data_IF_663723236289
#
_entry.id   IF_663723236289
#
_cell.length_a   1.000
_cell.length_b   1.000
_cell.length_c   1.000
_cell.angle_alpha   90.00
_cell.angle_beta   90.00
_cell.angle_gamma   90.00
#
_symmetry.space_group_name_H-M   'P 1'
#
loop_
_entity.id
_entity.type
_entity.pdbx_description
1 polymer ?
#
# COMPACT_ATOMS: atom_id res chain seq x y z
N UNK A 1 16.18 -5.02 10.64
CA UNK A 1 15.06 -4.20 12.04
C UNK A 1 13.88 -5.33 12.05
N UNK A 2 13.40 -5.87 11.25
CA UNK A 2 12.14 -6.80 11.33
C UNK A 2 12.89 -8.06 11.83
N UNK A 3 13.73 -8.27 12.11
CA UNK A 3 14.13 -10.03 12.07
C UNK A 3 14.73 -9.68 14.11
N UNK A 4 15.40 -8.24 14.41
CA UNK A 4 15.83 -8.21 15.57
C UNK A 4 14.46 -7.63 16.13
N UNK A 5 13.85 -7.09 15.74
CA UNK A 5 12.48 -7.30 16.98
C UNK A 5 11.13 -8.25 16.70
N UNK A 6 11.42 -8.83 15.81
CA UNK A 6 10.49 -10.22 16.34
C UNK A 6 11.41 -11.18 17.07
N UNK A 7 12.68 -10.96 16.94
CA UNK A 7 13.23 -12.19 18.36
C UNK A 7 12.73 -11.22 19.46
N UNK A 8 13.17 -10.20 19.74
CA UNK A 8 12.71 -9.37 21.06
C UNK A 8 11.78 -9.30 21.73
N UNK A 9 10.63 -9.28 20.87
CA UNK A 9 9.07 -9.45 20.69
C UNK A 9 9.15 -11.14 21.38
N UNK A 10 9.37 -11.91 20.62
CA UNK A 10 9.48 -13.44 20.98
C UNK A 10 9.78 -13.55 22.54
N UNK A 11 10.45 -13.09 23.00
CA UNK A 11 10.89 -13.34 24.59
C UNK A 11 9.46 -12.71 25.40
N UNK A 12 8.82 -11.52 24.95
CA UNK A 12 7.45 -11.14 25.75
C UNK A 12 6.15 -12.10 24.99
N UNK A 13 5.91 -12.62 24.43
CA UNK A 13 4.80 -13.60 23.77
C UNK A 13 5.22 -15.09 23.89
N UNK A 14 4.79 -14.94 25.52
CA UNK A 14 4.98 -16.76 26.47
C UNK A 14 3.48 -17.64 26.14
N UNK A 15 2.50 -16.67 25.61
CA UNK A 15 1.29 -17.76 25.90
C UNK A 15 0.57 -16.97 24.57
N UNK A 16 -0.31 -17.73 24.89
CA UNK A 16 -1.39 -17.92 23.19
C UNK A 16 -2.45 -17.29 23.76
N UNK A 17 -2.69 -17.52 24.67
CA UNK A 17 -3.70 -16.10 25.52
C UNK A 17 -3.33 -14.74 25.34
N UNK A 18 -2.13 -14.31 25.47
CA UNK A 18 -1.71 -12.84 25.33
C UNK A 18 -1.64 -12.95 24.20
N UNK A 19 -1.59 -13.25 22.94
CA UNK A 19 -2.06 -14.01 21.21
C UNK A 19 -3.45 -13.12 21.07
N UNK A 20 -4.25 -13.66 21.74
CA UNK A 20 -6.16 -13.40 21.54
C UNK A 20 -6.05 -12.01 22.39
N UNK A 21 -5.57 -12.19 23.55
CA UNK A 21 -6.22 -11.04 24.19
C UNK A 21 -5.64 -9.41 23.60
N UNK A 22 -4.56 -9.28 23.14
CA UNK A 22 -4.15 -8.28 22.50
C UNK A 22 -4.95 -7.97 21.19
N UNK A 23 -5.87 -9.06 20.60
CA UNK A 23 -6.87 -8.75 19.60
C UNK A 23 -8.45 -8.32 19.92
N UNK A 24 -8.67 -8.42 21.25
CA UNK A 24 -9.81 -7.53 22.11
C UNK A 24 -9.29 -6.65 21.98
N UNK A 25 -8.54 -6.23 22.47
CA UNK A 25 -8.00 -4.46 23.03
C UNK A 25 -7.58 -3.96 22.22
N UNK A 26 -7.35 -4.31 20.74
CA UNK A 26 -7.29 -3.56 19.51
C UNK A 26 -8.17 -2.18 19.47
N UNK A 27 -7.22 -0.86 19.73
CA UNK A 27 -7.89 0.34 19.94
C UNK A 27 -8.07 0.65 18.19
N UNK A 28 -9.14 1.16 17.97
CA UNK A 28 -9.27 1.31 16.52
C UNK A 28 -8.60 2.22 15.42
N UNK A 29 -7.76 3.13 16.23
CA UNK A 29 -6.36 3.73 15.49
C UNK A 29 -5.31 3.26 15.67
N UNK A 30 -5.30 1.71 16.21
CA UNK A 30 -4.04 0.79 15.78
C UNK A 30 -4.67 -0.06 14.51
N UNK A 31 -5.81 -0.31 14.84
CA UNK A 31 -6.18 -1.14 13.61
C UNK A 31 -6.36 -0.51 12.04
N UNK A 32 -6.56 0.90 12.18
CA UNK A 32 -6.42 1.83 11.25
C UNK A 32 -5.42 1.83 10.59
N UNK A 33 -4.19 2.05 11.37
CA UNK A 33 -2.92 2.26 11.14
C UNK A 33 -2.23 0.88 10.64
N UNK A 34 -2.65 0.18 10.86
CA UNK A 34 -2.21 -1.43 10.26
C UNK A 34 -3.00 -1.29 8.90
N UNK A 35 -4.06 -1.17 8.93
CA UNK A 35 -5.03 -1.36 7.74
C UNK A 35 -4.24 -0.22 6.33
N UNK A 36 -3.91 1.23 7.21
CA UNK A 36 -2.95 2.13 6.18
C UNK A 36 -2.15 0.95 5.91
N UNK A 37 -1.12 0.51 6.53
CA UNK A 37 0.18 0.25 6.66
C UNK A 37 0.49 -1.06 5.59
N UNK A 38 -1.01 -1.75 5.32
CA UNK A 38 -0.71 -3.25 4.54
C UNK A 38 -0.94 -2.81 3.31
N UNK A 39 -1.99 -1.53 3.11
CA UNK A 39 -1.71 -1.18 1.63
C UNK A 39 -0.84 -0.22 1.15
N UNK A 40 0.00 0.54 2.38
CA UNK A 40 0.81 1.41 1.59
C UNK A 40 2.44 0.66 1.96
N UNK A 41 2.39 -0.15 0.31
CA UNK A 41 3.24 -0.91 -0.63
C UNK A 41 4.79 0.10 -0.90
N UNK A 42 5.88 -0.17 -1.21
CA UNK A 42 7.17 0.48 -1.73
C UNK A 42 6.78 0.64 -2.81
N UNK A 43 6.53 -0.71 -3.65
CA UNK A 43 5.48 -0.45 -5.31
C UNK A 43 4.03 0.16 -5.44
N UNK A 44 3.37 0.23 -4.64
CA UNK A 44 2.20 1.71 -4.70
C UNK A 44 3.52 2.81 -4.70
N UNK A 45 4.12 3.31 -3.40
CA UNK A 45 5.11 4.84 -3.29
C UNK A 45 5.11 4.90 -4.84
N UNK A 46 6.25 3.88 -5.35
CA UNK A 46 7.05 4.08 -6.64
C UNK A 46 5.88 4.34 -7.82
N UNK A 47 4.58 3.45 -7.63
CA UNK A 47 3.78 3.47 -8.95
C UNK A 47 3.66 5.10 -8.40
N UNK A 48 2.89 5.58 -7.71
CA UNK A 48 2.62 6.79 -7.43
C UNK A 48 3.18 8.02 -7.59
N UNK A 49 4.69 7.76 -7.22
CA UNK A 49 5.77 8.53 -7.48
C UNK A 49 6.11 8.42 -9.56
N UNK A 50 5.53 7.78 -10.09
CA UNK A 50 6.11 7.55 -11.30
C UNK A 50 4.27 8.25 -11.93
N UNK A 51 3.20 8.39 -11.30
CA UNK A 51 1.76 8.46 -11.82
C UNK A 51 2.11 10.23 -11.32
N UNK A 52 2.86 10.63 -10.67
CA UNK A 52 3.04 12.08 -9.88
C UNK A 52 3.56 12.43 -11.27
N UNK A 53 4.67 12.21 -11.65
CA UNK A 53 5.73 13.00 -12.77
C UNK A 53 5.19 12.61 -14.03
N UNK A 54 4.14 11.39 -14.29
CA UNK A 54 3.25 11.53 -15.53
C UNK A 54 2.48 12.30 -15.82
N UNK A 55 1.34 12.57 -14.83
CA UNK A 55 0.25 13.16 -14.71
C UNK A 55 0.11 14.45 -13.38
N UNK A 56 1.17 14.58 -13.00
CA UNK A 56 1.03 15.99 -12.00
C UNK A 56 -0.08 15.68 -10.81
N UNK A 57 -0.25 17.00 -10.17
CA UNK A 57 -0.69 17.21 -9.44
C UNK A 57 -2.21 16.60 -9.76
N UNK A 58 -2.70 16.52 -10.74
CA UNK A 58 -3.78 15.60 -11.00
C UNK A 58 -3.84 13.96 -11.00
N UNK A 59 -3.14 13.50 -10.22
CA UNK A 59 -2.98 11.98 -9.60
C UNK A 59 -3.47 11.52 -8.55
N UNK A 60 -3.49 13.26 -7.92
CA UNK A 60 -4.71 13.12 -6.69
C UNK A 60 -5.36 12.78 -6.31
N UNK A 61 -6.33 13.35 -7.83
CA UNK A 61 -8.10 13.41 -7.80
C UNK A 61 -8.32 11.47 -7.85
N UNK A 62 -7.33 10.78 -7.64
CA UNK A 62 -7.37 9.21 -7.46
C UNK A 62 -7.67 9.04 -6.00
N UNK A 63 -7.09 9.61 -5.51
CA UNK A 63 -7.41 9.98 -3.74
C UNK A 63 -8.78 10.45 -3.50
N UNK A 64 -8.86 11.46 -3.78
CA UNK A 64 -9.82 12.65 -3.67
C UNK A 64 -11.03 11.98 -3.78
N UNK A 65 -11.62 11.84 -5.10
CA UNK A 65 -12.69 11.29 -5.57
C UNK A 65 -12.62 9.65 -5.83
N UNK A 66 -11.70 9.26 -5.67
CA UNK A 66 -12.29 7.64 -5.71
C UNK A 66 -11.94 6.97 -4.67
N UNK A 67 -10.87 6.84 -4.26
CA UNK A 67 -10.30 6.03 -2.54
C UNK A 67 -10.99 6.90 -1.27
N UNK A 68 -11.09 8.08 -0.96
CA UNK A 68 -11.85 8.52 0.03
C UNK A 68 -13.13 7.90 -0.15
N UNK A 69 -14.05 8.24 -0.82
CA UNK A 69 -15.44 8.05 -0.90
C UNK A 69 -16.02 6.66 -0.54
N UNK A 70 -15.10 5.68 -1.54
CA UNK A 70 -14.75 4.17 -1.62
C UNK A 70 -14.59 3.87 -0.04
N UNK A 71 -13.52 4.27 0.36
CA UNK A 71 -13.48 4.12 1.89
C UNK A 71 -14.36 4.44 2.90
N UNK A 72 -15.32 5.35 2.78
CA UNK A 72 -16.15 5.92 3.61
C UNK A 72 -17.51 4.98 3.37
N UNK A 73 -17.76 4.47 2.03
CA UNK A 73 -18.61 3.74 1.59
C UNK A 73 -18.43 2.34 2.32
N UNK A 74 -17.26 1.50 2.14
CA UNK A 74 -16.86 0.42 3.08
C UNK A 74 -17.35 0.67 4.54
N UNK A 75 -16.84 1.77 5.34
CA UNK A 75 -16.80 1.39 6.46
C UNK A 75 -17.96 1.91 6.87
N UNK A 76 -19.30 2.87 6.04
CA UNK A 76 -20.47 3.18 6.46
C UNK A 76 -21.75 1.68 6.77
N UNK A 77 -20.92 1.16 5.13
CA UNK A 77 -22.43 0.14 4.29
C UNK A 77 -21.91 -0.77 4.35
N UNK A 78 -20.36 -1.54 4.65
CA UNK A 78 -19.71 -2.89 4.60
C UNK A 78 -19.52 -3.46 5.56
N UNK A 79 -19.24 -2.48 6.81
CA UNK A 79 -18.76 -3.02 8.66
C UNK A 79 -20.16 -3.57 8.85
N UNK A 80 -20.96 -2.31 9.02
CA UNK A 80 -22.47 -3.15 9.71
C UNK A 80 -22.60 -4.54 9.09
N UNK A 81 -22.76 -4.70 8.18
CA UNK A 81 -23.21 -5.66 7.19
C UNK A 81 -22.53 -7.09 7.58
N UNK A 82 -21.03 -6.86 7.61
CA UNK A 82 -19.78 -7.76 7.83
C UNK A 82 -20.12 -8.01 9.14
N UNK A 83 -20.59 -7.48 10.01
CA UNK A 83 -20.63 -7.46 11.58
C UNK A 83 -21.97 -7.94 11.69
N UNK A 84 -23.33 -8.32 11.25
CA UNK A 84 -24.04 -8.68 11.51
C UNK A 84 -24.46 -10.35 10.42
N UNK A 85 -23.53 -10.42 9.76
CA UNK A 85 -23.26 -11.61 9.01
C UNK A 85 -22.34 -12.74 9.43
N UNK A 86 -21.67 -12.10 10.52
CA UNK A 86 -20.27 -13.12 11.13
C UNK A 86 -19.85 -13.78 10.87
N UNK A 87 -19.02 -13.49 9.41
CA UNK A 87 -17.76 -13.72 8.49
C UNK A 87 -17.13 -12.46 8.73
N UNK A 88 -16.09 -13.45 8.91
CA UNK A 88 -14.53 -13.00 9.08
C UNK A 88 -13.95 -12.59 7.71
N UNK A 89 -14.37 -13.43 6.21
CA UNK A 89 -13.78 -13.33 5.36
C UNK A 89 -14.42 -13.33 4.25
N UNK A 90 -14.22 -12.16 2.94
CA UNK A 90 -15.01 -12.13 2.04
C UNK A 90 -15.34 -13.65 1.46
N UNK A 91 -14.34 -14.43 1.39
CA UNK A 91 -15.26 -15.44 0.98
C UNK A 91 -16.04 -16.37 1.52
N UNK A 92 -15.65 -16.26 2.94
CA UNK A 92 -16.87 -16.86 3.76
C UNK A 92 -17.93 -16.47 3.60
N UNK A 93 -18.65 -15.11 3.19
CA UNK A 93 -19.54 -14.51 3.05
C UNK A 93 -20.06 -14.94 1.77
N UNK A 94 -19.75 -15.22 0.77
CA UNK A 94 -20.01 -15.28 -0.55
C UNK A 94 -20.52 -16.59 -0.24
N UNK A 95 -19.94 -17.79 0.74
CA UNK A 95 -20.52 -19.13 1.02
C UNK A 95 -22.23 -19.05 1.86
N UNK A 96 -22.50 -17.79 2.67
CA UNK A 96 -23.12 -17.42 3.07
C UNK A 96 -24.78 -17.17 2.14
N UNK A 97 -24.15 -16.18 0.91
CA UNK A 97 -25.14 -16.03 -0.09
C UNK A 97 -25.30 -16.61 -1.34
N UNK A 98 -23.99 -17.06 -1.38
CA UNK A 98 -24.37 -17.89 -2.94
C UNK A 98 -23.56 -19.17 -2.76
N UNK A 99 -23.46 -19.82 -1.64
CA UNK A 99 -23.19 -21.32 -1.43
C UNK A 99 -21.75 -21.66 -1.94
N UNK A 100 -20.98 -22.91 -1.56
CA UNK A 100 -19.94 -23.55 -0.89
C UNK A 100 -19.57 -23.57 -2.35
N UNK A 101 -19.66 -23.94 -3.39
CA UNK A 101 -19.64 -23.68 -5.26
C UNK A 101 -18.58 -22.17 -5.54
N UNK A 102 -19.73 -21.39 -4.61
CA UNK A 102 -19.02 -19.86 -4.88
C UNK A 102 -17.76 -19.72 -4.22
N UNK A 103 -17.78 -19.78 -2.62
CA UNK A 103 -16.63 -20.17 -1.28
C UNK A 103 -15.37 -20.32 -2.40
N UNK A 104 -15.18 -21.66 -2.76
CA UNK A 104 -13.93 -22.49 -3.45
C UNK A 104 -13.69 -21.62 -4.36
N UNK A 105 -14.39 -21.32 -5.09
CA UNK A 105 -14.07 -20.03 -6.78
C UNK A 105 -13.63 -18.50 -6.10
N UNK A 106 -14.24 -18.52 -5.17
CA UNK A 106 -13.50 -16.86 -4.78
C UNK A 106 -12.47 -16.95 -3.84
N UNK A 107 -12.24 -18.16 -3.25
CA UNK A 107 -11.05 -18.88 -2.35
C UNK A 107 -9.90 -19.27 -3.15
N UNK A 108 -10.64 -19.78 -4.31
CA UNK A 108 -9.29 -20.06 -5.46
C UNK A 108 -8.59 -18.88 -5.67
N UNK A 109 -9.79 -18.00 -6.32
CA UNK A 109 -9.26 -16.75 -7.17
C UNK A 109 -8.36 -15.75 -5.66
N UNK A 110 -8.90 -15.52 -5.10
CA UNK A 110 -7.71 -15.13 -3.99
C UNK A 110 -6.26 -15.68 -3.65
N UNK A 111 -6.14 -17.08 -3.77
CA UNK A 111 -4.67 -17.77 -3.12
C UNK A 111 -4.30 -17.52 -4.36
N UNK A 112 -4.49 -17.63 -5.83
CA UNK A 112 -4.19 -17.37 -7.10
C UNK A 112 -3.61 -16.06 -7.23
N UNK A 113 -4.71 -14.97 -6.74
CA UNK A 113 -3.85 -13.74 -7.07
C UNK A 113 -2.77 -13.24 -5.93
N UNK A 114 -2.83 -14.11 -4.79
CA UNK A 114 -2.17 -13.88 -3.82
C UNK A 114 -0.72 -14.26 -4.40
N UNK A 115 -0.51 -15.76 -4.77
CA UNK A 115 0.65 -16.09 -4.98
C UNK A 115 1.35 -15.43 -5.88
N UNK A 116 0.41 -14.53 -7.04
CA UNK A 116 1.00 -13.74 -8.29
C UNK A 116 1.64 -12.87 -7.42
N UNK A 117 0.76 -12.19 -6.78
CA UNK A 117 1.11 -11.01 -6.30
C UNK A 117 2.68 -10.53 -5.20
N UNK A 118 2.61 -12.20 -4.36
CA UNK A 118 3.77 -12.25 -4.16
C UNK A 118 5.19 -12.49 -4.80
N UNK A 119 4.85 -13.01 -5.78
CA UNK A 119 6.05 -12.98 -6.76
C UNK A 119 6.83 -12.01 -7.52
N UNK A 120 5.66 -11.41 -7.76
CA UNK A 120 5.85 -9.41 -8.13
C UNK A 120 6.75 -8.84 -6.71
N UNK A 121 6.22 -9.14 -5.70
CA UNK A 121 6.85 -8.62 -4.51
C UNK A 121 8.46 -9.08 -4.36
N UNK A 122 8.70 -10.59 -4.44
CA UNK A 122 9.96 -10.67 -4.53
C UNK A 122 10.80 -10.82 -5.33
N UNK A 123 10.32 -10.62 -6.86
CA UNK A 123 11.13 -9.97 -7.84
C UNK A 123 11.09 -8.24 -7.44
N UNK A 124 11.02 -8.08 -7.22
CA UNK A 124 11.19 -6.49 -6.89
C UNK A 124 12.33 -6.36 -5.63
N UNK A 125 11.94 -6.65 -4.66
CA UNK A 125 13.07 -6.74 -3.91
C UNK A 125 14.42 -7.49 -4.32
N UNK A 126 14.37 -8.69 -5.14
CA UNK A 126 15.43 -8.72 -5.52
C UNK A 126 16.23 -8.27 -6.67
N UNK A 127 15.60 -6.89 -7.40
CA UNK A 127 15.71 -5.83 -8.49
C UNK A 127 16.50 -4.99 -7.88
N UNK A 128 16.09 -4.84 -6.26
CA UNK A 128 16.45 -3.51 -5.22
C UNK A 128 18.09 -3.91 -4.71
N UNK A 129 18.04 -5.52 -4.42
CA UNK A 129 19.20 -6.01 -4.19
C UNK A 129 20.26 -5.76 -5.51
N UNK A 130 19.82 -6.26 -6.86
CA UNK A 130 20.75 -6.51 -7.77
C UNK A 130 21.35 -4.57 -7.99
N UNK A 131 20.67 -3.82 -7.68
CA UNK A 131 20.35 -2.48 -7.95
C UNK A 131 21.76 -1.82 -6.92
N UNK A 132 21.22 -1.96 -5.91
CA UNK A 132 22.52 -1.56 -4.60
C UNK A 132 23.25 -1.99 -4.31
N UNK A 133 23.43 -3.93 -4.22
CA UNK A 133 24.64 -4.54 -4.41
C UNK A 133 25.42 -5.08 -5.17
N UNK A 134 24.95 -4.95 -6.75
CA UNK A 134 25.34 -5.39 -7.49
C UNK A 134 25.49 -7.29 -7.51
N UNK A 135 24.25 -7.43 -7.18
CA UNK A 135 24.30 -9.15 -7.11
C UNK A 135 24.34 -9.53 -8.70
N UNK A 136 23.99 -10.70 -8.74
CA UNK A 136 22.96 -11.16 -9.36
C UNK A 136 21.64 -11.83 -9.42
N UNK A 137 20.72 -11.76 -10.06
CA UNK A 137 18.94 -11.75 -9.94
C UNK A 137 18.69 -12.71 -9.55
N UNK A 138 19.63 -14.35 -9.67
CA UNK A 138 19.00 -15.45 -9.18
C UNK A 138 19.72 -16.15 -8.20
N UNK A 139 20.44 -15.04 -7.76
CA UNK A 139 21.53 -15.38 -6.44
C UNK A 139 20.29 -14.27 -5.48
N UNK A 140 20.15 -13.20 -5.69
CA UNK A 140 19.04 -12.22 -5.02
C UNK A 140 17.73 -12.50 -4.58
N UNK A 141 17.33 -13.53 -5.98
CA UNK A 141 16.02 -14.30 -5.65
C UNK A 141 15.96 -15.23 -4.74
N UNK A 142 17.39 -16.16 -4.58
CA UNK A 142 17.08 -17.72 -3.77
C UNK A 142 17.47 -16.87 -2.35
N UNK A 143 18.10 -15.95 -1.72
CA UNK A 143 18.72 -14.90 -1.00
C UNK A 143 17.25 -14.15 -0.08
N UNK A 144 16.35 -13.64 -1.23
CA UNK A 144 14.86 -13.08 -0.50
C UNK A 144 13.89 -14.51 -0.01
N UNK A 145 13.69 -15.09 -1.17
CA UNK A 145 13.28 -16.38 -0.46
C UNK A 145 13.21 -17.20 0.49
N UNK A 146 14.74 -17.40 0.99
CA UNK A 146 15.39 -18.01 2.33
C UNK A 146 14.62 -16.97 3.08
N UNK A 147 14.69 -15.63 3.20
CA UNK A 147 14.84 -14.85 4.02
C UNK A 147 13.15 -14.72 4.50
N UNK A 148 12.46 -14.63 3.87
CA UNK A 148 10.93 -14.74 4.01
C UNK A 148 10.79 -15.58 4.22
N UNK A 149 10.81 -16.72 3.65
CA UNK A 149 10.67 -18.15 4.35
C UNK A 149 10.63 -18.08 5.81
N UNK A 150 11.80 -18.19 6.22
CA UNK A 150 12.78 -17.73 7.91
C UNK A 150 12.12 -16.90 8.37
N UNK A 151 11.52 -15.71 8.30
CA UNK A 151 10.80 -14.89 8.88
C UNK A 151 9.30 -15.11 8.96
N UNK A 152 8.48 -15.82 8.09
CA UNK A 152 7.28 -16.12 8.17
C UNK A 152 7.37 -17.50 9.00
N UNK A 153 8.26 -18.46 9.03
CA UNK A 153 8.11 -19.37 9.84
C UNK A 153 8.40 -19.03 11.45
N UNK A 154 9.31 -18.17 11.47
CA UNK A 154 9.84 -17.81 12.92
C UNK A 154 8.40 -16.46 13.50
N UNK A 155 7.75 -15.43 12.73
CA UNK A 155 7.39 -14.13 13.29
C UNK A 155 5.98 -14.30 14.11
N UNK A 156 5.27 -15.74 13.22
CA UNK A 156 3.45 -15.50 13.89
C UNK A 156 2.98 -13.78 13.58
N UNK A 157 1.77 -14.39 13.99
CA UNK A 157 0.81 -13.35 12.95
C UNK A 157 0.86 -12.14 14.06
N UNK A 158 1.60 -11.85 15.31
CA UNK A 158 1.26 -10.58 16.49
C UNK A 158 2.80 -9.97 16.00
N UNK A 159 3.69 -11.02 15.67
CA UNK A 159 5.18 -9.92 15.62
C UNK A 159 4.52 -9.16 13.86
N UNK A 160 3.72 -9.88 13.07
CA UNK A 160 3.87 -8.99 11.85
C UNK A 160 3.25 -8.04 12.28
N UNK A 161 1.92 -7.70 12.86
CA UNK A 161 1.43 -6.65 13.53
C UNK A 161 2.20 -5.11 13.53
N UNK A 162 3.25 -5.32 14.91
CA UNK A 162 4.11 -4.42 15.96
C UNK A 162 5.29 -4.13 14.02
N UNK A 163 5.54 -5.43 13.26
CA UNK A 163 6.47 -5.39 12.42
C UNK A 163 6.03 -3.83 11.47
N UNK A 164 4.36 -3.69 11.18
CA UNK A 164 4.14 -3.62 10.07
C UNK A 164 3.79 -2.04 10.54
N UNK A 165 3.21 -1.95 11.95
CA UNK A 165 3.18 -0.03 12.23
C UNK A 165 4.58 0.45 12.79
N UNK A 166 5.56 -0.49 12.69
CA UNK A 166 6.89 0.48 12.94
C UNK A 166 7.24 0.54 11.17
N UNK A 167 7.05 -0.55 10.35
CA UNK A 167 7.31 -0.34 8.57
C UNK A 167 6.17 1.09 8.24
N UNK A 168 4.92 1.26 8.62
CA UNK A 168 4.32 2.11 8.33
C UNK A 168 5.13 3.78 8.44
N UNK A 169 5.73 3.81 9.75
CA UNK A 169 6.45 4.80 10.23
C UNK A 169 7.98 4.96 9.54
N UNK A 170 8.44 4.02 9.00
CA UNK A 170 9.46 4.11 8.48
C UNK A 170 9.48 4.30 7.05
N UNK A 171 8.66 4.10 6.19
CA UNK A 171 7.70 3.99 5.16
C UNK A 171 7.69 6.05 4.53
N UNK A 172 6.71 6.19 6.12
CA UNK A 172 6.01 7.40 5.74
C UNK A 172 7.08 8.45 5.93
N UNK A 173 8.33 8.69 7.02
CA UNK A 173 9.51 9.08 7.12
C UNK A 173 9.87 9.33 5.55
N UNK A 174 10.45 8.56 5.12
CA UNK A 174 11.36 8.15 3.90
C UNK A 174 10.42 8.73 3.13
N UNK A 175 9.28 8.76 2.75
CA UNK A 175 8.34 9.28 1.64
C UNK A 175 8.18 10.77 1.72
N UNK A 176 8.19 11.37 2.96
CA UNK A 176 8.17 12.47 3.36
C UNK A 176 9.72 13.48 3.56
N UNK A 177 10.59 12.64 3.35
CA UNK A 177 11.90 13.18 3.51
C UNK A 177 12.22 13.68 2.11
N UNK A 178 11.82 13.00 0.61
CA UNK A 178 11.83 13.14 -0.74
C UNK A 178 11.45 14.30 -1.07
N UNK A 179 10.04 14.71 -1.01
CA UNK A 179 9.55 16.13 -1.81
C UNK A 179 10.19 16.86 -0.85
N UNK A 180 10.12 17.03 0.67
CA UNK A 180 11.11 18.28 1.49
C UNK A 180 12.51 18.70 1.05
N UNK A 181 13.12 17.71 0.64
CA UNK A 181 14.82 17.94 0.20
C UNK A 181 14.34 17.89 -1.15
N UNK A 182 13.40 17.50 -2.07
CA UNK A 182 13.16 18.55 -3.71
C UNK A 182 13.00 19.78 -3.57
N UNK A 183 12.05 20.06 -2.53
CA UNK A 183 11.49 21.66 -2.23
C UNK A 183 12.61 22.12 -2.01
N UNK A 184 13.35 21.87 -0.96
CA UNK A 184 14.77 22.59 -0.46
C UNK A 184 15.61 23.24 -1.99
N UNK A 185 15.62 21.76 -3.00
CA UNK A 185 17.14 22.02 -3.77
C UNK A 185 16.22 22.80 -4.83
N UNK A 186 15.01 22.95 -5.06
CA UNK A 186 14.11 23.55 -6.11
C UNK A 186 13.93 24.76 -5.35
N UNK A 187 14.39 25.12 -4.47
CA UNK A 187 14.11 26.63 -4.31
C UNK A 187 12.80 27.58 -3.33
N UNK A 188 12.00 26.08 -3.05
CA UNK A 188 10.85 26.09 -2.79
C UNK A 188 9.50 25.82 -3.44
N UNK A 189 8.64 26.02 -3.29
CA UNK A 189 7.02 25.49 -3.54
C UNK A 189 7.26 26.67 -5.10
N UNK A 190 7.41 28.10 -5.02
CA UNK A 190 7.83 28.45 -6.55
C UNK A 190 8.84 28.58 -7.46
N UNK A 191 10.06 27.59 -6.67
CA UNK A 191 11.40 27.04 -7.63
C UNK A 191 10.94 25.78 -8.17
N UNK A 192 9.85 24.69 -7.52
CA UNK A 192 9.42 23.87 -8.10
C UNK A 192 8.16 24.09 -8.96
N UNK A 193 7.27 24.99 -9.06
CA UNK A 193 6.29 25.70 -10.23
C UNK A 193 7.42 26.35 -11.23
N UNK A 194 8.25 26.85 -10.94
CA UNK A 194 9.56 27.89 -12.12
C UNK A 194 10.12 25.72 -13.39
N UNK A 195 10.61 25.16 -12.72
CA UNK A 195 11.30 24.12 -13.10
C UNK A 195 9.87 23.35 -13.81
N UNK A 196 8.92 22.81 -13.29
CA UNK A 196 7.83 22.40 -13.50
C UNK A 196 7.35 22.66 -15.16
N UNK A 197 7.06 24.63 -15.29
CA UNK A 197 7.18 24.89 -16.12
C UNK A 197 8.29 24.91 -17.59
N UNK A 198 9.66 25.09 -17.05
CA UNK A 198 10.25 25.24 -17.90
C UNK A 198 10.68 23.95 -18.35
N UNK A 199 10.49 22.87 -18.09
CA UNK A 199 10.15 20.97 -17.86
C UNK A 199 9.54 20.97 -18.87
N UNK A 200 8.02 21.27 -18.30
CA UNK A 200 7.04 20.55 -18.97
C UNK A 200 5.92 22.25 -19.91
N UNK A 201 6.99 23.06 -20.74
CA UNK A 201 5.75 24.25 -21.17
C UNK A 201 4.23 23.94 -21.66
N UNK A 202 4.28 22.91 -22.17
CA UNK A 202 2.50 22.33 -22.60
C UNK A 202 2.00 21.86 -21.59
N UNK A 203 2.16 21.57 -20.68
CA UNK A 203 1.25 20.78 -19.63
C UNK A 203 0.78 21.46 -18.40
N UNK A 204 -0.13 21.77 -17.85
CA UNK A 204 -0.25 22.31 -16.41
C UNK A 204 -0.27 20.96 -15.11
N UNK A 205 0.39 20.88 -14.38
CA UNK A 205 1.01 19.71 -13.53
C UNK A 205 0.64 20.26 -12.49
N UNK A 206 0.18 21.80 -12.18
CA UNK A 206 0.21 22.55 -10.88
C UNK A 206 -0.98 22.54 -10.19
N UNK A 207 -2.30 22.90 -11.47
CA UNK A 207 -3.85 22.88 -11.00
C UNK A 207 -4.28 21.58 -10.91
N UNK A 208 -5.04 21.55 -9.93
CA UNK A 208 -5.83 20.10 -9.47
C UNK A 208 -7.34 20.38 -10.55
N UNK A 209 -7.91 21.54 -10.89
CA UNK A 209 -9.37 21.90 -11.20
C UNK A 209 -9.03 22.24 -12.76
N UNK A 210 -8.69 22.74 -12.71
CA UNK A 210 -8.12 23.83 -14.20
C UNK A 210 -8.62 23.66 -15.39
N UNK A 211 -7.63 22.52 -15.38
CA UNK A 211 -7.38 22.13 -16.92
C UNK A 211 -8.36 20.67 -17.56
N UNK A 212 -9.35 20.56 -16.14
CA UNK A 212 -10.40 19.62 -16.68
C UNK A 212 -11.30 19.85 -17.51
N UNK A 213 -11.61 20.54 -18.74
CA UNK A 213 -12.71 21.26 -19.41
C UNK A 213 -12.40 20.83 -20.47
N UNK A 214 -11.18 20.19 -21.22
CA UNK A 214 -11.03 19.41 -22.84
C UNK A 214 -10.20 18.52 -22.24
N UNK A 215 -10.50 17.40 -23.26
CA UNK A 215 -9.87 16.40 -23.19
C UNK A 215 -8.15 16.53 -23.61
N UNK A 216 -7.68 17.79 -24.33
CA UNK A 216 -6.13 18.34 -24.82
C UNK A 216 -6.05 18.77 -23.93
N UNK A 217 -6.39 19.36 -22.80
CA UNK A 217 -5.70 19.96 -22.07
C UNK A 217 -5.08 20.05 -20.85
N UNK A 218 -5.32 18.57 -20.11
CA UNK A 218 -4.81 17.68 -19.52
C UNK A 218 -3.84 16.69 -19.95
N UNK A 219 -2.59 16.85 -19.00
CA UNK A 219 -1.98 15.75 -19.36
C UNK A 219 -2.19 14.35 -19.14
N UNK A 220 -3.17 14.36 -18.24
CA UNK A 220 -4.46 12.69 -18.34
C UNK A 220 -4.90 12.25 -19.41
N UNK A 221 -5.50 13.26 -20.26
CA UNK A 221 -6.48 13.62 -21.27
C UNK A 221 -7.51 13.15 -20.80
N UNK A 222 -8.53 13.52 -19.38
CA UNK A 222 -9.37 12.91 -19.35
C UNK A 222 -10.38 14.24 -18.95
N UNK A 223 -11.31 14.24 -19.29
CA UNK A 223 -12.59 15.46 -18.91
C UNK A 223 -13.23 14.87 -17.49
N UNK A 224 -13.40 16.17 -16.56
CA UNK A 224 -13.65 15.97 -15.63
C UNK A 224 -14.95 15.11 -15.05
N UNK A 225 -15.79 14.30 -16.07
CA UNK A 225 -16.72 13.49 -16.07
C UNK A 225 -16.08 11.97 -16.06
N UNK A 226 -14.76 11.72 -16.39
CA UNK A 226 -14.12 10.50 -16.57
C UNK A 226 -13.27 10.49 -15.22
N UNK A 227 -13.15 11.18 -14.52
CA UNK A 227 -13.03 11.47 -13.21
C UNK A 227 -13.70 11.39 -11.72
N UNK A 228 -14.79 11.93 -12.30
CA UNK A 228 -16.36 11.61 -11.02
C UNK A 228 -17.26 10.00 -11.50
#
# INVERSE_FOLDING_TARGET
MVLGIGFYLRKYTKSGEDFFLAGREMSAWVAGLSFLSANLGALELMGWAAAAYQYGILAAHWYWVGAIPAMLFLGVVMMPFYYISKTHSVPGYLELRYGESTRFLGAFCFAFMTVLMSGINMYAMALVMKVVLGWNIHFSIWVSSLTVGVYVALGGLFSAIFNEVLQFFLIWLGALLIPILGLIEAGGWSGVVARVHQNFPQGDYTHLWRTMGSFSDNPMGIHWTGIV
#
